data_IF_642985644645
#
_entry.id   IF_642985644645
#
_cell.length_a   1.000
_cell.length_b   1.000
_cell.length_c   1.000
_cell.angle_alpha   90.00
_cell.angle_beta   90.00
_cell.angle_gamma   90.00
#
_symmetry.space_group_name_H-M   'P 1'
#
loop_
_entity.id
_entity.type
_entity.pdbx_description
1 polymer ?
#
# COMPACT_ATOMS: atom_id res chain seq x y z
N UNK A 1 10.81 20.52 -12.11
CA UNK A 1 10.27 20.43 -10.63
C UNK A 1 8.72 20.53 -10.61
N UNK A 2 8.40 19.54 -10.48
CA UNK A 2 6.84 19.12 -10.63
C UNK A 2 5.74 19.80 -9.39
N UNK A 3 4.70 20.06 -9.91
CA UNK A 3 3.76 21.17 -8.18
C UNK A 3 2.96 20.01 -8.24
N UNK A 4 3.01 19.27 -7.27
CA UNK A 4 2.16 17.87 -7.21
C UNK A 4 0.76 18.32 -6.78
N UNK A 5 -0.32 18.25 -7.16
CA UNK A 5 -1.59 18.18 -5.79
C UNK A 5 -2.21 17.02 -5.78
N UNK A 6 -2.47 17.03 -4.35
CA UNK A 6 -3.07 16.06 -3.77
C UNK A 6 -4.58 16.46 -3.57
N UNK A 7 -5.58 15.75 -3.92
CA UNK A 7 -7.19 15.89 -4.13
C UNK A 7 -7.50 15.85 -2.33
N UNK A 8 -8.22 16.40 -1.74
CA UNK A 8 -8.90 15.71 -0.61
C UNK A 8 -9.57 14.79 -1.04
N UNK A 9 -9.96 13.78 0.19
CA UNK A 9 -10.68 12.68 0.39
C UNK A 9 -11.07 13.00 1.29
N UNK A 10 -12.22 13.42 2.24
CA UNK A 10 -13.12 13.84 3.71
C UNK A 10 -13.48 12.50 4.40
N UNK A 11 -13.44 12.61 5.26
CA UNK A 11 -14.54 11.74 6.07
C UNK A 11 -15.57 11.55 5.74
N UNK A 12 -16.23 10.12 6.30
CA UNK A 12 -17.62 10.20 6.03
C UNK A 12 -18.25 10.61 7.38
N UNK A 13 -19.63 11.71 6.78
CA UNK A 13 -20.59 12.30 7.14
C UNK A 13 -20.80 11.61 8.68
N UNK A 14 -20.98 12.82 9.58
CA UNK A 14 -22.13 11.88 10.94
C UNK A 14 -23.21 12.32 10.63
N UNK A 15 -23.59 10.87 10.20
CA UNK A 15 -25.19 10.72 9.88
C UNK A 15 -26.03 10.47 11.11
N UNK A 16 -27.68 10.88 11.50
CA UNK A 16 -28.29 9.87 12.15
C UNK A 16 -27.95 8.52 12.25
N UNK A 17 -28.20 7.67 13.54
CA UNK A 17 -28.88 5.98 13.47
C UNK A 17 -29.98 6.25 13.78
N UNK A 18 -30.77 5.06 13.56
CA UNK A 18 -31.81 4.66 13.91
C UNK A 18 -32.11 3.13 14.05
N UNK A 19 -32.83 2.76 14.99
CA UNK A 19 -33.05 1.17 15.37
C UNK A 19 -34.05 1.53 15.98
N UNK A 20 -35.07 -0.12 15.08
CA UNK A 20 -35.78 -0.68 15.37
C UNK A 20 -36.24 -1.79 15.90
N UNK A 21 -37.04 -1.85 17.59
CA UNK A 21 -36.98 -3.01 18.34
C UNK A 21 -38.21 -3.76 18.94
N UNK A 22 -38.72 -4.42 19.08
CA UNK A 22 -40.01 -4.93 20.40
C UNK A 22 -39.15 -4.89 21.86
N UNK A 23 -40.35 -4.30 22.54
CA UNK A 23 -40.42 -4.24 23.98
C UNK A 23 -41.79 -5.21 24.45
N UNK A 24 -41.58 -6.16 25.06
CA UNK A 24 -42.63 -7.49 25.74
C UNK A 24 -42.90 -6.41 27.20
N UNK A 25 -43.74 -6.38 27.64
CA UNK A 25 -43.87 -6.11 29.12
C UNK A 25 -44.92 -6.81 29.60
N UNK A 26 -44.98 -8.32 30.28
CA UNK A 26 -45.97 -8.87 30.66
C UNK A 26 -47.31 -9.55 29.46
N UNK A 27 -48.18 -8.80 29.33
CA UNK A 27 -49.30 -8.91 28.02
C UNK A 27 -49.37 -8.22 27.39
N UNK A 28 -48.62 -6.72 27.19
CA UNK A 28 -48.61 -6.20 25.94
C UNK A 28 -46.85 -6.35 25.41
N UNK A 29 -47.12 -5.70 23.78
CA UNK A 29 -45.75 -5.63 23.16
C UNK A 29 -46.41 -4.23 22.64
N UNK A 30 -45.24 -3.70 21.85
CA UNK A 30 -44.46 -2.66 21.05
C UNK A 30 -43.82 -2.58 20.54
N UNK A 31 -43.42 -2.17 19.09
CA UNK A 31 -42.47 -1.38 18.52
C UNK A 31 -41.97 -0.45 18.77
N UNK A 32 -40.50 0.04 19.08
CA UNK A 32 -40.12 1.15 19.31
C UNK A 32 -38.75 1.37 18.19
N UNK A 33 -39.29 2.69 17.83
CA UNK A 33 -37.86 3.33 17.33
C UNK A 33 -36.65 4.19 17.79
N UNK A 34 -35.62 3.84 17.90
CA UNK A 34 -35.38 5.04 18.38
C UNK A 34 -34.07 5.56 17.74
N UNK A 35 -34.21 6.97 17.78
CA UNK A 35 -33.07 7.74 16.62
C UNK A 35 -32.32 8.47 16.99
N UNK A 36 -31.07 8.52 17.05
CA UNK A 36 -29.99 9.12 17.61
C UNK A 36 -29.18 10.37 16.32
N UNK A 37 -29.63 11.49 16.58
CA UNK A 37 -29.43 12.51 15.66
C UNK A 37 -27.91 12.89 15.65
N UNK A 38 -26.88 13.49 14.82
CA UNK A 38 -26.12 13.75 14.67
C UNK A 38 -25.64 15.25 15.78
N UNK A 39 -26.71 16.12 16.01
CA UNK A 39 -27.09 16.75 17.39
C UNK A 39 -26.80 15.98 18.47
N UNK A 40 -26.80 14.76 18.75
CA UNK A 40 -27.26 14.02 20.13
C UNK A 40 -28.41 13.79 20.52
N UNK A 41 -29.57 14.69 19.92
CA UNK A 41 -30.85 14.25 20.51
C UNK A 41 -31.31 12.74 20.37
N UNK A 42 -31.84 11.95 20.81
CA UNK A 42 -32.78 10.88 21.05
C UNK A 42 -33.84 11.21 20.94
N UNK A 43 -34.56 10.91 19.42
CA UNK A 43 -35.96 11.12 18.77
C UNK A 43 -36.34 9.60 19.57
N UNK A 44 -37.43 9.80 19.69
CA UNK A 44 -37.98 8.05 20.10
C UNK A 44 -39.77 8.02 19.73
N UNK A 45 -40.05 6.67 19.26
CA UNK A 45 -41.45 6.76 18.39
C UNK A 45 -41.87 5.21 18.87
N UNK A 46 -43.14 5.48 19.32
CA UNK A 46 -43.31 3.91 20.33
C UNK A 46 -44.92 3.67 19.53
N UNK A 47 -44.71 2.42 19.16
CA UNK A 47 -46.48 2.25 18.33
C UNK A 47 -46.49 0.80 19.34
N UNK A 48 -47.93 0.56 19.63
CA UNK A 48 -48.62 -0.39 20.48
C UNK A 48 -48.87 -0.09 21.62
N UNK A 49 -49.22 -1.27 22.53
CA UNK A 49 -50.02 -1.15 23.40
C UNK A 49 -49.28 -0.59 25.16
N UNK A 50 -47.80 -0.31 24.58
CA UNK A 50 -46.91 -0.19 25.65
C UNK A 50 -46.64 1.56 25.94
N UNK A 51 -46.42 2.13 26.83
CA UNK A 51 -46.10 3.47 27.23
C UNK A 51 -44.73 3.67 27.37
N UNK A 52 -44.39 5.04 26.89
CA UNK A 52 -42.89 5.57 26.39
C UNK A 52 -42.34 5.02 27.90
N UNK A 53 -42.87 5.43 28.89
CA UNK A 53 -42.14 5.34 30.34
C UNK A 53 -41.66 3.58 30.31
N UNK A 54 -42.34 2.64 30.03
CA UNK A 54 -42.42 1.36 29.87
C UNK A 54 -41.68 0.72 28.81
N UNK A 55 -41.46 1.65 27.95
CA UNK A 55 -40.32 0.95 26.50
C UNK A 55 -39.16 1.64 27.15
N UNK A 56 -39.19 2.50 27.78
CA UNK A 56 -38.04 3.35 27.78
C UNK A 56 -36.82 2.83 29.51
N UNK A 57 -37.79 2.16 30.30
CA UNK A 57 -37.27 1.25 31.26
C UNK A 57 -36.62 -0.23 30.80
N UNK A 58 -37.49 -1.02 29.36
CA UNK A 58 -36.79 -2.13 29.11
C UNK A 58 -35.56 -2.30 28.98
N UNK A 59 -34.63 -3.15 29.28
CA UNK A 59 -33.07 -3.76 29.21
C UNK A 59 -33.21 -3.43 27.76
N UNK A 60 -33.84 -3.82 26.68
CA UNK A 60 -33.57 -4.22 24.97
C UNK A 60 -33.17 -2.37 24.52
N UNK A 61 -34.21 -1.72 25.59
CA UNK A 61 -33.69 -0.39 25.13
C UNK A 61 -32.28 0.72 25.42
N UNK A 62 -32.45 0.43 27.03
CA UNK A 62 -31.11 0.38 27.35
C UNK A 62 -30.01 0.29 26.38
N UNK A 63 -29.86 -1.08 26.13
CA UNK A 63 -28.68 -1.65 25.22
C UNK A 63 -28.95 -1.22 24.04
N UNK A 64 -30.13 -0.63 23.43
CA UNK A 64 -29.82 0.15 22.27
C UNK A 64 -29.50 1.55 22.32
N UNK A 65 -29.63 1.83 23.00
CA UNK A 65 -29.43 3.64 23.66
C UNK A 65 -27.72 3.43 23.50
N UNK A 66 -27.72 2.41 24.86
CA UNK A 66 -25.93 2.46 24.74
C UNK A 66 -25.12 2.34 23.65
N UNK A 67 -25.82 1.21 22.69
CA UNK A 67 -25.03 0.85 21.29
C UNK A 67 -25.01 1.94 20.17
N UNK A 68 -26.37 2.58 20.07
CA UNK A 68 -26.10 3.91 19.31
C UNK A 68 -25.26 5.06 19.86
N UNK A 69 -25.20 5.10 21.35
CA UNK A 69 -24.73 6.25 21.63
C UNK A 69 -22.45 5.94 21.26
N UNK A 70 -22.55 4.38 21.36
CA UNK A 70 -21.03 3.94 20.95
C UNK A 70 -20.98 4.10 19.71
N UNK A 71 -21.66 4.08 18.93
CA UNK A 71 -21.37 4.01 17.25
C UNK A 71 -21.64 5.88 16.98
N UNK A 72 -22.26 6.56 18.03
CA UNK A 72 -22.19 8.12 17.19
C UNK A 72 -20.92 8.84 17.92
N UNK A 73 -20.27 7.81 19.23
CA UNK A 73 -19.19 8.40 19.45
C UNK A 73 -17.78 8.18 19.19
N UNK A 74 -18.07 6.89 18.03
CA UNK A 74 -16.98 6.40 16.86
C UNK A 74 -16.16 7.60 15.63
N UNK A 75 -17.95 7.42 15.53
CA UNK A 75 -18.05 8.47 14.19
C UNK A 75 -17.64 10.00 14.27
N UNK A 76 -17.43 10.72 15.65
CA UNK A 76 -17.17 12.40 15.59
C UNK A 76 -15.63 11.76 15.91
N UNK A 77 -15.18 10.44 16.63
CA UNK A 77 -13.58 10.41 16.95
C UNK A 77 -13.15 10.17 15.08
N UNK A 78 -13.80 9.51 14.60
CA UNK A 78 -13.45 8.95 13.37
C UNK A 78 -13.25 10.10 12.41
N UNK A 79 -13.99 11.12 12.41
CA UNK A 79 -14.37 11.99 11.44
C UNK A 79 -13.19 13.07 12.28
N UNK A 80 -13.04 13.41 13.32
CA UNK A 80 -11.81 13.88 14.11
C UNK A 80 -10.41 13.36 13.79
N UNK A 81 -10.46 12.34 13.81
CA UNK A 81 -9.06 11.27 13.74
C UNK A 81 -7.93 11.88 11.90
N UNK A 82 -9.24 11.51 11.22
CA UNK A 82 -8.91 11.91 9.77
C UNK A 82 -8.08 13.14 9.54
N UNK A 83 -8.39 14.02 10.15
CA UNK A 83 -7.38 15.44 10.22
C UNK A 83 -6.25 15.22 11.58
N UNK A 84 -6.59 14.92 12.77
CA UNK A 84 -5.41 15.70 13.57
C UNK A 84 -4.61 14.16 13.60
N UNK A 85 -4.66 13.20 13.43
CA UNK A 85 -4.03 11.82 13.93
C UNK A 85 -3.70 10.60 12.38
N UNK A 86 -3.51 11.73 11.24
CA UNK A 86 -3.33 11.23 9.93
C UNK A 86 -2.01 10.35 9.63
N UNK A 87 -1.24 10.90 10.52
CA UNK A 87 0.45 9.94 10.82
C UNK A 87 0.11 8.59 10.91
N UNK A 88 -0.77 8.14 12.15
CA UNK A 88 -0.53 7.22 13.06
C UNK A 88 -0.96 5.94 12.30
N UNK A 89 -1.59 6.10 11.06
CA UNK A 89 -2.04 4.95 9.94
C UNK A 89 -0.77 4.44 9.08
N UNK A 90 0.11 5.51 9.12
CA UNK A 90 1.94 5.10 8.25
C UNK A 90 2.33 4.67 9.36
N UNK A 91 3.38 3.56 8.39
CA UNK A 91 4.16 3.05 8.56
C UNK A 91 5.77 3.10 8.40
N UNK A 92 7.07 3.37 8.87
CA UNK A 92 7.89 3.13 8.25
C UNK A 92 8.95 2.17 7.32
N UNK A 93 8.97 2.29 6.45
CA UNK A 93 9.94 0.55 6.29
C UNK A 93 11.11 0.97 6.37
N UNK A 94 11.75 -0.21 7.22
CA UNK A 94 12.94 -0.08 7.94
C UNK A 94 13.85 -0.48 6.50
N UNK A 95 15.09 -0.36 6.73
CA UNK A 95 16.57 0.24 5.59
C UNK A 95 16.71 -1.01 5.08
N UNK A 96 16.45 -2.44 6.08
CA UNK A 96 16.86 -3.65 5.38
C UNK A 96 15.73 -4.24 4.65
N UNK A 97 14.11 -4.01 4.70
CA UNK A 97 13.43 -4.32 3.96
C UNK A 97 13.35 -3.72 1.86
N UNK A 98 14.60 -3.26 2.16
CA UNK A 98 14.59 -2.65 0.77
C UNK A 98 16.06 -3.68 -0.51
N UNK A 99 16.06 -4.57 0.76
CA UNK A 99 17.54 -5.64 0.13
C UNK A 99 17.02 -6.20 -1.45
N UNK A 100 18.19 -6.85 -2.06
CA UNK A 100 18.27 -7.06 -3.09
C UNK A 100 17.43 -8.60 -3.01
N UNK A 101 17.77 -9.38 -2.45
CA UNK A 101 17.51 -10.71 -1.96
C UNK A 101 16.41 -10.68 -1.37
N UNK A 102 15.76 -10.18 -1.07
CA UNK A 102 14.16 -9.80 -0.37
C UNK A 102 13.39 -9.58 -1.43
N UNK A 103 13.62 -8.47 -1.96
CA UNK A 103 12.51 -8.27 -3.37
C UNK A 103 12.67 -8.91 -4.59
N UNK A 104 13.82 -9.06 -4.82
CA UNK A 104 14.15 -9.94 -6.95
C UNK A 104 13.89 -11.69 -6.14
N UNK A 105 12.84 -12.01 -6.54
CA UNK A 105 12.59 -13.23 -7.06
C UNK A 105 14.09 -14.18 -7.25
N UNK A 106 14.41 -15.74 -7.06
CA UNK A 106 15.09 -16.62 -7.63
C UNK A 106 14.39 -17.01 -9.05
N UNK A 107 15.29 -17.15 -10.13
CA UNK A 107 14.85 -17.21 -11.42
C UNK A 107 14.72 -18.83 -11.40
N UNK A 108 13.63 -18.94 -12.42
CA UNK A 108 13.39 -20.11 -12.97
C UNK A 108 14.73 -20.73 -14.02
N UNK A 109 14.86 -21.90 -14.10
CA UNK A 109 15.48 -22.89 -14.98
C UNK A 109 14.75 -23.79 -16.19
N UNK A 110 14.96 -23.65 -17.46
CA UNK A 110 14.68 -24.33 -18.58
C UNK A 110 14.59 -25.91 -18.10
N UNK A 111 13.32 -26.37 -18.32
CA UNK A 111 12.87 -27.83 -17.99
C UNK A 111 13.09 -28.41 -19.12
N UNK A 112 14.53 -29.41 -18.93
CA UNK A 112 14.31 -29.94 -20.21
C UNK A 112 13.69 -31.21 -20.57
N UNK A 113 12.97 -31.41 -21.99
CA UNK A 113 12.14 -32.04 -22.53
C UNK A 113 12.88 -33.53 -22.58
N UNK A 114 11.84 -34.87 -22.75
CA UNK A 114 12.37 -35.78 -23.16
C UNK A 114 11.80 -36.35 -24.10
N UNK A 115 12.98 -37.14 -24.86
CA UNK A 115 12.84 -37.61 -26.36
C UNK A 115 11.40 -38.51 -26.30
N UNK A 116 10.74 -38.66 -27.69
CA UNK A 116 9.25 -39.33 -27.29
C UNK A 116 9.91 -40.64 -28.43
N UNK A 117 10.90 -40.46 -28.72
CA UNK A 117 11.44 -41.21 -30.16
C UNK A 117 11.77 -42.60 -29.07
N UNK A 118 11.13 -43.69 -29.14
CA UNK A 118 12.12 -45.05 -28.00
C UNK A 118 13.32 -45.53 -29.11
N UNK A 119 14.10 -46.27 -28.32
CA UNK A 119 15.01 -46.83 -29.05
C UNK A 119 14.57 -47.80 -30.06
N UNK A 120 15.06 -48.06 -30.86
CA UNK A 120 14.73 -49.69 -31.92
C UNK A 120 15.13 -50.68 -31.32
N UNK A 121 14.35 -51.74 -31.34
CA UNK A 121 14.76 -52.86 -30.67
C UNK A 121 15.27 -53.88 -31.77
N UNK A 122 15.84 -55.18 -31.71
CA UNK A 122 16.73 -55.80 -32.59
C UNK A 122 15.30 -56.87 -32.91
N UNK A 123 13.88 -56.63 -31.99
CA UNK A 123 13.09 -57.27 -32.39
C UNK A 123 12.29 -56.72 -33.33
N UNK A 124 11.96 -55.74 -33.25
CA UNK A 124 11.61 -55.03 -34.36
C UNK A 124 11.96 -54.83 -35.43
N UNK A 125 13.34 -54.31 -35.91
CA UNK A 125 14.02 -54.30 -36.77
C UNK A 125 13.46 -55.76 -37.65
N UNK A 126 13.66 -56.92 -36.58
CA UNK A 126 13.69 -58.49 -37.58
C UNK A 126 12.58 -58.27 -37.85
N UNK A 127 11.26 -58.24 -37.74
CA UNK A 127 9.90 -58.23 -37.69
C UNK A 127 10.02 -57.43 -38.84
N UNK A 128 10.24 -56.26 -39.31
CA UNK A 128 10.14 -55.19 -40.07
C UNK A 128 10.70 -55.92 -41.69
N UNK A 129 11.67 -56.50 -41.38
CA UNK A 129 12.99 -57.03 -42.43
C UNK A 129 11.98 -58.41 -42.72
N UNK A 130 11.29 -59.43 -42.13
CA UNK A 130 10.72 -60.60 -42.53
C UNK A 130 9.12 -59.58 -43.14
N UNK A 131 8.79 -58.73 -42.69
CA UNK A 131 7.10 -58.45 -43.28
C UNK A 131 8.15 -57.78 -44.96
N UNK A 132 8.94 -57.23 -44.71
CA UNK A 132 9.50 -56.90 -45.93
C UNK A 132 9.82 -57.76 -47.46
N UNK A 133 10.35 -58.76 -46.90
CA UNK A 133 10.81 -60.01 -47.62
C UNK A 133 9.34 -60.87 -47.94
N UNK A 134 8.37 -60.85 -47.32
CA UNK A 134 6.77 -61.28 -47.39
C UNK A 134 6.21 -60.87 -48.47
N UNK A 135 6.44 -59.50 -48.53
CA UNK A 135 5.76 -58.31 -49.46
C UNK A 135 6.62 -58.39 -50.69
N UNK A 136 7.35 -58.33 -50.89
CA UNK A 136 8.72 -59.04 -52.11
C UNK A 136 8.25 -60.08 -52.64
N UNK A 137 7.95 -61.24 -51.71
CA UNK A 137 7.31 -62.92 -52.46
C UNK A 137 6.04 -62.72 -52.65
N UNK A 138 4.92 -61.37 -52.41
CA UNK A 138 3.94 -61.04 -53.17
C UNK A 138 3.58 -60.45 -54.29
N UNK A 139 4.89 -59.71 -54.19
CA UNK A 139 4.52 -58.93 -55.78
C UNK A 139 4.77 -59.48 -57.03
N UNK A 140 4.20 -59.56 -57.84
CA UNK A 140 4.41 -60.48 -58.98
C UNK A 140 5.43 -60.05 -60.51
N UNK A 141 6.06 -58.88 -59.92
CA UNK A 141 6.48 -58.02 -60.44
C UNK A 141 8.30 -58.76 -59.99
N UNK A 142 8.41 -58.99 -58.91
CA UNK A 142 9.67 -59.64 -58.24
C UNK A 142 10.09 -60.91 -58.43
N UNK A 143 11.39 -60.98 -58.55
CA UNK A 143 11.48 -62.21 -58.35
C UNK A 143 11.33 -62.70 -57.15
N UNK A 144 11.09 -64.02 -56.99
CA UNK A 144 10.96 -64.95 -55.79
C UNK A 144 12.24 -64.50 -55.00
N UNK A 145 11.89 -64.73 -53.79
CA UNK A 145 13.19 -64.38 -52.50
C UNK A 145 13.06 -65.06 -51.62
N UNK A 146 13.80 -66.34 -51.36
CA UNK A 146 13.39 -67.03 -49.82
C UNK A 146 13.53 -65.82 -48.59
N UNK A 147 12.43 -65.79 -47.64
CA UNK A 147 12.71 -64.84 -46.64
C UNK A 147 13.87 -65.61 -45.75
N UNK A 148 14.40 -66.67 -45.35
CA UNK A 148 15.72 -66.03 -44.75
C UNK A 148 16.63 -65.88 -45.01
N UNK A 149 16.90 -66.28 -46.92
CA UNK A 149 18.34 -65.64 -47.20
C UNK A 149 18.17 -63.89 -47.31
N UNK A 150 16.85 -63.29 -47.81
CA UNK A 150 16.80 -61.96 -47.56
C UNK A 150 16.67 -61.36 -46.02
N UNK A 151 16.63 -62.14 -45.21
CA UNK A 151 16.84 -61.80 -43.62
C UNK A 151 18.19 -61.59 -43.20
N UNK A 152 18.28 -62.53 -43.05
CA UNK A 152 20.39 -63.05 -43.30
C UNK A 152 20.89 -61.83 -44.35
N UNK A 153 20.44 -61.61 -45.52
CA UNK A 153 21.42 -60.36 -46.11
C UNK A 153 21.12 -58.74 -45.83
N UNK A 154 20.20 -58.77 -45.07
CA UNK A 154 19.86 -57.27 -44.90
C UNK A 154 19.48 -57.71 -43.46
N UNK A 155 19.60 -58.11 -42.42
CA UNK A 155 19.07 -57.52 -41.30
C UNK A 155 19.84 -56.64 -40.58
N UNK A 156 21.61 -57.13 -40.59
CA UNK A 156 22.72 -56.10 -39.93
C UNK A 156 22.39 -54.70 -40.41
N UNK A 157 22.65 -55.12 -42.24
CA UNK A 157 22.61 -53.19 -42.72
C UNK A 157 21.26 -52.84 -42.28
N UNK A 158 19.85 -53.31 -42.05
CA UNK A 158 18.93 -52.47 -41.12
C UNK A 158 19.09 -52.35 -39.90
N UNK A 159 19.83 -53.05 -39.09
CA UNK A 159 19.62 -52.58 -37.83
C UNK A 159 21.18 -51.53 -37.66
N UNK A 160 21.89 -51.65 -38.40
CA UNK A 160 22.84 -50.65 -38.61
C UNK A 160 22.32 -49.17 -38.72
N UNK A 161 21.41 -49.21 -40.15
CA UNK A 161 21.01 -48.28 -40.46
C UNK A 161 19.96 -47.30 -39.45
N UNK A 162 18.75 -48.22 -38.67
CA UNK A 162 17.77 -47.80 -37.52
C UNK A 162 18.54 -47.02 -36.52
N UNK A 163 19.56 -47.69 -36.25
CA UNK A 163 20.32 -47.40 -35.04
C UNK A 163 21.09 -46.14 -35.43
N UNK A 164 21.44 -45.80 -36.42
CA UNK A 164 22.06 -44.28 -37.13
C UNK A 164 21.52 -43.92 -36.97
N UNK A 165 19.93 -43.75 -37.66
CA UNK A 165 19.16 -43.17 -37.51
C UNK A 165 18.63 -42.88 -36.04
N UNK A 166 18.63 -43.31 -35.24
CA UNK A 166 17.70 -43.22 -34.36
C UNK A 166 19.20 -42.23 -32.93
N UNK A 167 20.32 -42.31 -33.45
CA UNK A 167 21.49 -41.79 -32.47
C UNK A 167 21.54 -40.37 -33.42
N UNK A 168 21.24 -40.63 -34.84
CA UNK A 168 20.71 -38.77 -35.43
C UNK A 168 19.93 -38.11 -34.76
N UNK A 169 18.78 -38.38 -34.75
CA UNK A 169 17.68 -38.15 -34.32
C UNK A 169 17.55 -37.82 -32.59
N UNK A 170 18.59 -38.47 -31.77
CA UNK A 170 18.82 -38.09 -30.41
C UNK A 170 19.61 -37.04 -30.21
N UNK A 171 20.74 -36.89 -31.11
CA UNK A 171 21.66 -36.01 -30.92
C UNK A 171 20.90 -34.83 -31.51
N UNK A 172 20.30 -34.70 -32.90
CA UNK A 172 19.47 -33.57 -33.37
C UNK A 172 18.61 -32.49 -32.01
N UNK A 173 18.05 -34.00 -31.05
CA UNK A 173 16.95 -33.33 -30.58
C UNK A 173 17.80 -32.47 -28.91
N UNK A 174 18.68 -33.35 -28.51
CA UNK A 174 19.61 -33.00 -27.63
C UNK A 174 20.16 -31.74 -28.27
N UNK A 175 20.66 -31.69 -29.47
CA UNK A 175 20.90 -29.90 -29.67
C UNK A 175 20.12 -28.90 -29.87
N UNK A 176 18.59 -29.20 -30.45
CA UNK A 176 17.79 -28.44 -30.39
C UNK A 176 16.99 -27.87 -28.77
N UNK A 177 16.91 -29.13 -27.63
CA UNK A 177 16.75 -28.80 -26.55
C UNK A 177 17.74 -27.90 -25.82
N UNK A 178 19.22 -28.22 -25.69
CA UNK A 178 20.36 -27.59 -25.46
C UNK A 178 19.80 -25.65 -25.92
N UNK A 179 19.71 -25.61 -27.35
CA UNK A 179 19.51 -24.13 -27.83
C UNK A 179 18.10 -23.70 -27.30
N UNK A 180 17.36 -24.54 -27.05
CA UNK A 180 16.23 -24.24 -25.66
C UNK A 180 16.06 -23.64 -24.40
N UNK A 181 16.94 -24.35 -24.34
CA UNK A 181 17.14 -24.09 -22.54
C UNK A 181 18.54 -22.73 -22.67
N UNK A 182 19.48 -23.04 -23.82
CA UNK A 182 20.40 -21.66 -23.81
C UNK A 182 19.82 -20.27 -23.28
N UNK A 183 18.95 -20.75 -24.80
CA UNK A 183 17.72 -19.37 -24.91
C UNK A 183 16.94 -18.72 -23.97
N UNK A 184 16.18 -19.84 -23.48
CA UNK A 184 15.36 -20.05 -21.89
C UNK A 184 16.07 -18.82 -20.99
N UNK A 185 17.13 -19.85 -20.52
CA UNK A 185 17.91 -19.50 -19.30
C UNK A 185 18.47 -17.69 -19.42
N UNK A 186 19.03 -17.62 -21.02
CA UNK A 186 19.34 -16.18 -21.33
C UNK A 186 17.53 -15.09 -21.37
N UNK A 187 17.37 -15.09 -21.65
CA UNK A 187 15.95 -14.08 -21.24
C UNK A 187 15.35 -14.19 -19.90
N UNK A 188 15.61 -15.70 -18.40
CA UNK A 188 15.18 -15.38 -17.81
C UNK A 188 16.51 -14.78 -16.88
N UNK A 189 17.23 -14.90 -17.08
CA UNK A 189 18.85 -13.62 -16.77
C UNK A 189 18.56 -12.66 -16.80
N UNK A 190 18.13 -12.11 -17.97
CA UNK A 190 18.02 -10.92 -18.52
C UNK A 190 16.87 -10.45 -17.39
N UNK A 191 15.90 -10.87 -17.69
CA UNK A 191 14.62 -10.50 -16.60
C UNK A 191 14.89 -10.27 -15.10
N UNK A 192 16.01 -11.02 -14.60
CA UNK A 192 16.62 -11.22 -13.49
C UNK A 192 17.48 -10.13 -13.03
N UNK A 193 18.89 -10.36 -13.96
CA UNK A 193 19.33 -9.17 -14.21
C UNK A 193 18.80 -7.55 -14.23
N UNK A 194 17.29 -7.21 -14.64
CA UNK A 194 16.51 -6.10 -14.58
C UNK A 194 16.31 -6.11 -13.63
N UNK A 195 15.47 -7.02 -12.73
CA UNK A 195 14.79 -6.87 -11.62
C UNK A 195 15.70 -6.62 -10.35
N UNK A 196 17.10 -7.10 -10.27
CA UNK A 196 18.25 -6.85 -9.65
C UNK A 196 18.24 -5.10 -9.52
N UNK A 197 18.59 -4.86 -11.05
CA UNK A 197 18.70 -3.16 -11.04
C UNK A 197 17.79 -2.51 -11.09
N UNK A 198 17.11 -2.62 -10.99
CA UNK A 198 15.21 -1.88 -10.49
C UNK A 198 15.25 -1.76 -8.91
N UNK A 199 15.64 -2.76 -8.13
CA UNK A 199 15.53 -2.82 -6.98
C UNK A 199 16.55 -2.36 -6.41
N UNK A 200 18.22 -2.15 -7.36
CA UNK A 200 19.20 -1.46 -7.17
C UNK A 200 18.92 0.09 -7.17
N UNK A 201 18.15 0.09 -8.18
CA UNK A 201 18.14 1.94 -8.28
C UNK A 201 17.36 2.72 -7.14
N UNK A 202 16.02 1.76 -6.49
CA UNK A 202 15.67 2.02 -5.67
C UNK A 202 16.26 2.54 -4.13
N UNK A 203 17.30 1.27 -3.87
CA UNK A 203 18.42 1.71 -2.82
C UNK A 203 19.05 2.65 -3.27
N UNK A 204 19.66 2.87 -4.25
CA UNK A 204 20.63 4.13 -3.93
C UNK A 204 19.41 5.47 -4.06
N UNK A 205 18.75 5.01 -4.57
CA UNK A 205 17.90 6.37 -4.80
C UNK A 205 18.03 7.20 -6.00
N UNK A 206 17.94 6.60 -7.01
CA UNK A 206 17.67 7.58 -8.16
C UNK A 206 17.25 8.37 -8.60
N UNK A 207 17.63 9.40 -9.02
CA UNK A 207 16.37 11.03 -9.02
C UNK A 207 14.94 9.96 -9.76
N UNK A 208 14.59 9.90 -10.98
CA UNK A 208 13.89 8.95 -11.36
C UNK A 208 12.95 8.30 -10.77
N UNK A 209 13.67 7.33 -9.81
CA UNK A 209 12.43 6.41 -8.77
C UNK A 209 11.81 7.60 -7.72
N UNK A 210 12.27 8.76 -7.26
CA UNK A 210 12.08 9.79 -6.24
C UNK A 210 11.27 10.32 -7.13
N UNK A 211 11.25 11.17 -8.55
CA UNK A 211 10.96 11.69 -9.30
C UNK A 211 8.97 11.17 -9.81
N UNK A 212 9.21 9.89 -10.24
CA UNK A 212 8.45 8.68 -10.21
C UNK A 212 6.96 8.56 -8.75
N UNK A 213 7.75 8.15 -7.30
CA UNK A 213 7.22 7.72 -6.62
C UNK A 213 5.82 9.69 -5.81
N UNK A 214 6.93 10.54 -5.75
CA UNK A 214 6.41 11.75 -6.09
C UNK A 214 5.06 11.84 -6.95
N UNK A 215 5.03 12.04 -8.01
CA UNK A 215 3.75 12.23 -9.06
C UNK A 215 2.41 10.92 -8.64
N UNK A 216 3.31 10.05 -8.21
CA UNK A 216 2.50 9.07 -7.43
C UNK A 216 1.44 9.53 -6.18
N UNK A 217 2.49 10.14 -5.61
CA UNK A 217 1.39 10.94 -4.33
C UNK A 217 -0.12 11.25 -4.71
N UNK A 218 -0.47 12.06 -5.79
CA UNK A 218 -1.46 12.17 -5.74
C UNK A 218 -2.64 11.22 -5.91
N UNK A 219 -2.38 10.38 -6.11
CA UNK A 219 -3.57 8.91 -6.12
C UNK A 219 -3.05 7.71 -4.94
N UNK A 220 -1.81 7.98 -4.13
CA UNK A 220 -1.44 7.02 -3.35
C UNK A 220 -1.78 7.84 -2.00
N UNK A 221 -1.87 9.19 -1.05
CA UNK A 221 -1.97 9.98 -0.35
C UNK A 221 -3.34 9.88 -0.26
N UNK A 222 -3.83 10.19 0.90
CA UNK A 222 -5.10 10.76 1.55
C UNK A 222 -5.02 11.73 2.75
N UNK A 223 -5.42 12.57 2.22
CA UNK A 223 -5.60 14.06 2.66
C UNK A 223 -7.15 14.42 2.98
N UNK A 224 -7.61 14.79 4.08
CA UNK A 224 -8.86 15.57 4.24
C UNK A 224 -9.10 16.94 3.71
N UNK A 225 -8.18 17.13 3.05
CA UNK A 225 -8.07 18.62 2.66
C UNK A 225 -7.13 18.86 1.24
N UNK A 226 -7.26 19.93 0.48
CA UNK A 226 -6.22 20.29 -0.39
C UNK A 226 -4.89 20.83 -0.52
N UNK A 227 -4.11 19.75 -0.62
CA UNK A 227 -2.60 20.59 -0.68
C UNK A 227 -1.89 20.62 -2.02
N UNK A 228 -0.92 21.27 -2.03
CA UNK A 228 0.55 21.07 -3.45
C UNK A 228 1.61 20.76 -2.45
N UNK A 229 2.49 19.89 -3.59
CA UNK A 229 3.85 19.48 -2.95
C UNK A 229 4.52 20.16 -3.93
N UNK A 230 5.86 20.83 -3.67
CA UNK A 230 6.91 21.06 -4.24
C UNK A 230 8.00 20.34 -3.50
N UNK A 231 8.90 19.47 -3.85
CA UNK A 231 10.38 18.95 -3.73
C UNK A 231 11.45 19.46 -4.14
N UNK A 232 12.83 19.23 -3.41
CA UNK A 232 14.24 19.40 -4.21
C UNK A 232 15.24 18.26 -3.58
N UNK A 233 14.95 17.47 -4.14
CA UNK A 233 16.14 16.21 -3.31
C UNK A 233 17.57 16.27 -4.38
N UNK A 234 18.23 15.62 -3.63
CA UNK A 234 19.87 15.63 -3.61
C UNK A 234 20.28 14.32 -2.87
N UNK A 235 20.73 13.28 -4.15
CA UNK A 235 21.05 12.29 -3.81
C UNK A 235 21.92 11.93 -3.37
N UNK A 236 23.68 12.65 -3.18
CA UNK A 236 24.49 12.96 -3.06
C UNK A 236 24.46 13.16 -1.33
N UNK A 237 24.11 14.33 -1.86
CA UNK A 237 23.63 14.86 -0.04
C UNK A 237 22.59 13.92 1.10
N UNK A 238 21.78 12.98 0.48
CA UNK A 238 21.06 12.27 0.51
C UNK A 238 19.96 12.30 1.80
N UNK A 239 19.74 13.76 0.81
CA UNK A 239 18.80 15.13 1.43
C UNK A 239 17.51 15.03 0.82
N UNK A 240 15.98 15.33 1.13
CA UNK A 240 15.29 16.09 0.38
C UNK A 240 14.66 17.06 1.15
N UNK A 241 14.34 18.37 0.33
CA UNK A 241 13.45 19.52 1.12
C UNK A 241 11.97 19.26 0.30
N UNK A 242 10.79 18.95 1.41
CA UNK A 242 9.43 19.35 0.77
C UNK A 242 8.84 20.22 1.33
N UNK A 243 8.16 21.56 0.36
CA UNK A 243 7.45 22.42 0.55
C UNK A 243 5.89 21.99 0.69
N UNK A 244 5.12 22.14 1.42
CA UNK A 244 3.67 21.53 1.62
C UNK A 244 2.84 23.33 1.90
N UNK A 245 2.02 23.15 0.56
CA UNK A 245 1.28 24.37 0.24
C UNK A 245 -0.30 24.15 0.94
N UNK A 246 -0.77 24.48 1.95
CA UNK A 246 -2.24 23.99 2.50
C UNK A 246 -3.10 25.74 1.51
N UNK A 247 -3.69 24.50 0.51
CA UNK A 247 -4.58 25.13 -0.93
C UNK A 247 -5.50 26.07 -0.09
N UNK A 248 -6.09 25.60 0.72
CA UNK A 248 -7.16 26.04 1.44
C UNK A 248 -7.31 25.89 3.39
N UNK A 249 -7.81 26.71 4.47
CA UNK A 249 -7.31 26.35 5.58
C UNK A 249 -8.12 25.35 6.06
N UNK A 250 -7.61 24.23 6.85
CA UNK A 250 -7.83 23.15 7.11
C UNK A 250 -8.80 23.31 8.13
N UNK A 251 -8.95 24.17 9.28
CA UNK A 251 -9.94 24.60 10.15
C UNK A 251 -11.68 24.97 9.84
N UNK A 252 -11.57 25.40 8.68
CA UNK A 252 -13.09 25.57 7.76
C UNK A 252 -13.39 23.63 7.53
N UNK A 253 -12.85 22.78 7.52
CA UNK A 253 -12.81 21.80 7.15
C UNK A 253 -13.04 20.79 8.15
N UNK A 254 -12.77 20.63 9.31
CA UNK A 254 -13.16 20.34 10.74
C UNK A 254 -14.24 20.00 11.59
N UNK A 255 -14.54 18.80 11.92
CA UNK A 255 -15.71 19.31 12.66
C UNK A 255 -15.87 20.20 13.59
N UNK A 256 -16.42 20.85 13.73
CA UNK A 256 -16.69 21.82 14.57
C UNK A 256 -17.82 21.89 16.01
N UNK A 257 -18.29 20.04 15.88
CA UNK A 257 -18.84 19.92 17.29
C UNK A 257 -17.57 18.74 17.76
N UNK A 258 -17.61 18.73 19.24
CA UNK A 258 -17.54 17.45 19.97
C UNK A 258 -18.40 16.76 20.98
N UNK A 259 -18.45 14.89 20.64
CA UNK A 259 -19.55 14.63 21.24
C UNK A 259 -18.68 14.17 22.61
N UNK A 260 -19.15 13.83 23.28
CA UNK A 260 -18.64 13.46 25.11
C UNK A 260 -19.79 12.67 25.98
N UNK A 261 -19.25 11.55 26.27
CA UNK A 261 -20.28 11.15 27.22
C UNK A 261 -20.40 11.73 28.75
N UNK A 262 -22.06 11.54 28.70
CA UNK A 262 -22.36 12.68 30.31
C UNK A 262 -22.15 11.45 31.14
N UNK A 263 -22.14 11.40 32.83
CA UNK A 263 -22.30 10.80 33.81
C UNK A 263 -23.36 9.82 33.70
N UNK A 264 -24.39 10.30 32.86
CA UNK A 264 -25.82 9.87 32.95
C UNK A 264 -25.53 8.53 31.50
N UNK A 265 -24.18 7.93 31.05
CA UNK A 265 -24.06 7.27 30.31
C UNK A 265 -24.66 7.70 28.23
N UNK A 266 -25.39 9.14 28.05
CA UNK A 266 -26.16 9.64 27.13
C UNK A 266 -24.89 10.23 26.51
N UNK A 267 -25.20 10.55 24.83
CA UNK A 267 -24.34 11.65 24.59
C UNK A 267 -24.74 12.83 24.54
N UNK A 268 -23.84 13.71 24.65
CA UNK A 268 -23.72 15.29 25.11
C UNK A 268 -22.35 15.66 23.78
N UNK A 269 -23.34 16.36 22.81
CA UNK A 269 -22.77 17.34 21.75
C UNK A 269 -22.88 18.72 21.91
N UNK A 270 -21.43 19.10 21.76
CA UNK A 270 -21.44 20.76 22.03
C UNK A 270 -20.32 21.60 20.83
N UNK A 271 -20.45 22.26 19.96
CA UNK A 271 -19.40 23.28 19.62
C UNK A 271 -18.27 23.49 20.62
N UNK A 272 -16.90 23.32 19.55
CA UNK A 272 -15.75 23.27 20.19
C UNK A 272 -15.70 25.15 20.62
N UNK A 273 -14.84 24.78 21.48
CA UNK A 273 -14.11 26.08 22.04
C UNK A 273 -13.11 26.76 21.17
N UNK A 274 -12.79 27.92 21.16
CA UNK A 274 -11.89 28.51 20.57
C UNK A 274 -10.21 27.70 20.49
N UNK A 275 -10.05 27.49 21.74
CA UNK A 275 -8.88 26.86 21.95
C UNK A 275 -8.67 25.50 21.72
N UNK A 276 -10.11 24.98 21.38
CA UNK A 276 -10.14 23.34 20.62
C UNK A 276 -10.49 23.37 19.43
N UNK A 277 -10.28 24.26 18.88
CA UNK A 277 -9.97 24.59 17.32
C UNK A 277 -8.43 24.61 17.08
N UNK A 278 -8.27 25.64 17.59
CA UNK A 278 -6.52 26.33 17.21
C UNK A 278 -6.10 24.53 17.49
N UNK A 279 -5.90 23.72 19.21
CA UNK A 279 -5.25 22.50 18.99
C UNK A 279 -5.22 22.13 17.93
N UNK A 280 -6.20 21.34 17.31
CA UNK A 280 -6.70 20.79 16.41
C UNK A 280 -6.01 21.30 15.32
N UNK A 281 -6.26 22.24 14.80
CA UNK A 281 -5.61 23.00 13.98
C UNK A 281 -3.74 22.38 13.83
N UNK A 282 -3.50 22.95 14.91
CA UNK A 282 -2.10 22.72 15.20
C UNK A 282 -1.93 21.20 15.15
N UNK A 283 -2.30 20.04 15.82
CA UNK A 283 -2.48 18.86 15.37
C UNK A 283 -2.18 18.70 14.00
N UNK A 284 -3.27 19.09 13.18
CA UNK A 284 -3.20 18.75 11.84
C UNK A 284 -2.25 19.05 10.92
N UNK A 285 -1.85 20.29 11.35
CA UNK A 285 -0.45 20.86 10.90
C UNK A 285 0.47 19.65 10.88
N UNK A 286 0.95 19.27 12.01
CA UNK A 286 2.39 18.72 12.44
C UNK A 286 1.86 17.22 12.15
N UNK A 287 0.60 16.17 12.15
CA UNK A 287 0.28 15.35 11.78
C UNK A 287 0.67 14.98 10.47
N UNK A 288 0.13 16.50 9.49
CA UNK A 288 -0.21 15.79 7.99
C UNK A 288 1.93 15.96 7.83
N UNK A 289 3.04 16.95 8.39
CA UNK A 289 4.38 16.77 7.43
C UNK A 289 4.79 15.66 8.83
N UNK A 290 4.49 14.80 9.64
CA UNK A 290 5.06 13.35 9.99
C UNK A 290 4.31 12.27 9.10
N UNK A 291 3.03 12.73 8.76
CA UNK A 291 2.41 11.87 7.08
C UNK A 291 3.28 11.74 5.96
N UNK A 292 3.39 12.75 5.56
CA UNK A 292 4.38 12.97 4.71
C UNK A 292 5.62 12.72 4.45
N UNK A 293 6.21 13.42 5.88
CA UNK A 293 7.93 12.37 6.13
C UNK A 293 7.90 11.45 5.77
N UNK A 294 6.84 10.03 6.70
CA UNK A 294 7.38 9.19 6.50
C UNK A 294 7.04 8.15 4.67
N UNK A 295 6.08 9.08 4.08
CA UNK A 295 5.98 8.47 3.08
C UNK A 295 7.18 9.10 2.14
N UNK A 296 7.64 9.88 2.15
CA UNK A 296 9.20 10.02 1.77
C UNK A 296 10.25 9.79 1.86
N UNK A 297 10.43 9.00 2.77
CA UNK A 297 11.37 8.14 3.63
C UNK A 297 11.25 6.97 3.06
N UNK A 298 9.76 6.39 3.08
CA UNK A 298 9.70 4.99 2.00
C UNK A 298 9.80 5.21 0.74
N UNK A 299 9.95 5.96 -0.03
CA UNK A 299 10.42 5.90 -1.52
C UNK A 299 11.69 5.36 -1.29
N UNK A 300 12.95 5.82 -0.67
CA UNK A 300 14.32 5.25 -0.70
C UNK A 300 15.01 5.14 0.67
N UNK A 301 15.29 4.35 0.79
CA UNK A 301 16.46 4.50 1.83
C UNK A 301 17.62 5.63 1.73
N UNK A 302 18.08 5.57 0.23
CA UNK A 302 18.78 6.85 0.59
C UNK A 302 18.58 7.72 1.01
N UNK A 303 17.50 8.46 1.25
CA UNK A 303 16.68 9.46 1.55
C UNK A 303 17.09 9.52 3.34
N UNK A 304 17.87 10.31 3.51
CA UNK A 304 18.25 10.05 5.52
C UNK A 304 18.06 11.21 5.96
N UNK A 305 17.57 12.53 5.26
CA UNK A 305 17.42 13.60 5.76
C UNK A 305 16.26 14.05 5.03
N UNK A 306 15.14 14.63 6.00
CA UNK A 306 13.79 14.83 5.10
C UNK A 306 13.31 16.09 5.70
N UNK A 307 13.49 17.10 5.17
CA UNK A 307 13.01 18.91 5.37
C UNK A 307 11.65 18.91 4.78
N UNK A 308 11.09 19.42 6.03
CA UNK A 308 9.23 19.78 5.20
C UNK A 308 9.16 21.18 6.28
N UNK A 309 8.77 21.88 5.06
CA UNK A 309 8.15 23.54 5.54
C UNK A 309 6.61 23.42 4.55
N UNK A 310 5.85 23.75 6.11
CA UNK A 310 4.54 24.10 5.89
C UNK A 310 3.71 25.64 5.52
N UNK A 311 3.12 25.67 4.56
CA UNK A 311 2.57 27.27 4.43
C UNK A 311 1.28 27.09 4.06
N UNK A 312 0.72 28.54 4.44
CA UNK A 312 -0.79 28.75 3.97
C UNK A 312 -0.62 28.82 2.12
N UNK A 313 -1.88 29.22 1.84
CA UNK A 313 -2.63 28.99 0.17
C UNK A 313 -1.40 30.44 -0.43
N UNK A 314 -1.31 30.22 -1.48
CA UNK A 314 -0.52 31.03 -2.16
C UNK A 314 1.34 31.21 -1.42
N UNK A 315 1.59 30.15 -0.38
CA UNK A 315 2.83 30.24 0.34
C UNK A 315 2.27 32.14 0.67
N UNK A 316 1.86 32.19 1.33
CA UNK A 316 1.85 33.98 2.23
C UNK A 316 2.35 34.19 3.22
N UNK A 317 1.91 32.79 4.03
CA UNK A 317 2.75 32.71 5.63
C UNK A 317 3.89 31.44 5.63
N UNK A 318 4.50 31.02 6.14
CA UNK A 318 5.10 29.91 6.82
C UNK A 318 4.10 29.63 8.31
N UNK A 319 3.87 28.00 8.54
CA UNK A 319 3.31 27.88 9.39
C UNK A 319 4.30 27.09 10.61
N UNK A 320 5.19 25.89 9.70
CA UNK A 320 5.94 25.38 10.62
C UNK A 320 6.98 24.76 9.60
N UNK A 321 8.23 24.78 9.92
CA UNK A 321 9.85 23.94 9.19
C UNK A 321 10.27 22.94 10.42
N UNK A 322 10.30 21.55 9.78
CA UNK A 322 10.95 20.90 10.59
C UNK A 322 12.14 19.58 10.18
N UNK A 323 13.19 19.66 10.55
CA UNK A 323 14.21 18.45 9.74
C UNK A 323 13.76 17.15 10.60
N UNK A 324 13.55 16.01 9.59
CA UNK A 324 13.66 15.13 10.31
C UNK A 324 14.97 14.06 9.79
N UNK A 325 15.38 13.20 10.83
CA UNK A 325 16.65 12.47 10.22
C UNK A 325 15.82 10.81 10.55
N UNK A 326 16.51 9.83 9.29
CA UNK A 326 15.80 8.46 9.27
C UNK A 326 15.99 7.53 10.44
N UNK A 327 17.04 7.84 11.03
CA UNK A 327 17.21 6.65 11.97
C UNK A 327 16.55 7.06 13.64
N UNK A 328 16.70 8.29 13.24
CA UNK A 328 15.74 8.58 15.13
C UNK A 328 14.08 8.67 14.56
N UNK A 329 13.58 9.10 13.24
CA UNK A 329 12.19 8.60 12.79
C UNK A 329 11.98 6.79 12.97
N UNK A 330 13.13 6.53 12.49
CA UNK A 330 12.18 4.86 12.65
C UNK A 330 12.01 4.33 13.70
N UNK A 331 12.81 4.88 15.15
CA UNK A 331 11.91 4.89 16.83
C UNK A 331 10.77 5.12 16.96
N UNK A 332 10.19 5.91 15.81
CA UNK A 332 8.95 6.10 16.23
C UNK A 332 7.74 5.83 16.22
N UNK A 333 6.82 5.85 17.35
CA UNK A 333 5.69 4.67 17.52
C UNK A 333 4.83 5.83 16.69
N UNK A 334 4.57 5.91 15.40
CA UNK A 334 3.73 7.21 14.90
C UNK A 334 2.18 6.49 15.34
N UNK A 335 1.68 5.41 15.76
CA UNK A 335 0.84 4.94 16.24
C UNK A 335 -0.09 5.85 17.37
N UNK A 336 0.66 5.96 18.51
CA UNK A 336 1.04 6.42 19.31
C UNK A 336 1.65 8.08 20.19
N UNK A 337 2.11 8.33 18.56
CA UNK A 337 2.96 9.56 19.16
C UNK A 337 1.97 10.69 19.42
N UNK A 338 2.54 11.98 19.69
CA UNK A 338 1.68 12.94 20.24
C UNK A 338 2.40 14.19 19.41
N UNK A 339 2.11 14.58 18.42
CA UNK A 339 3.20 15.19 17.29
C UNK A 339 3.67 16.71 18.49
N UNK A 340 2.17 17.74 19.15
CA UNK A 340 2.64 18.24 19.36
C UNK A 340 3.48 18.22 20.83
N UNK A 341 4.04 17.11 21.37
CA UNK A 341 5.08 17.46 22.35
C UNK A 341 6.19 16.67 21.33
N UNK A 342 6.60 15.68 20.70
CA UNK A 342 7.32 15.42 19.99
C UNK A 342 8.44 16.57 18.75
N UNK A 343 7.50 17.03 18.47
CA UNK A 343 8.02 18.74 17.43
C UNK A 343 9.47 19.25 18.36
N UNK A 344 9.55 19.45 19.71
CA UNK A 344 10.75 20.05 20.22
C UNK A 344 11.78 19.11 20.31
N UNK A 345 11.77 17.84 20.05
CA UNK A 345 12.45 16.88 19.60
C UNK A 345 13.32 16.99 18.32
N UNK A 346 12.64 17.93 17.57
CA UNK A 346 13.69 17.76 15.94
C UNK A 346 13.83 19.89 15.63
N UNK A 347 14.77 19.60 15.15
CA UNK A 347 14.77 21.16 14.14
C UNK A 347 13.82 21.47 13.98
N UNK A 348 13.55 22.65 14.49
CA UNK A 348 12.24 23.46 13.94
C UNK A 348 12.81 24.94 13.99
N UNK A 349 11.58 25.78 13.07
CA UNK A 349 11.04 26.32 13.21
C UNK A 349 9.75 26.60 13.30
N UNK A 350 8.93 27.29 14.26
CA UNK A 350 8.13 27.58 14.60
C UNK A 350 6.91 28.62 15.53
N UNK A 351 6.19 28.91 15.34
CA UNK A 351 5.61 30.24 16.36
C UNK A 351 4.32 29.03 17.05
N UNK A 352 4.99 28.07 18.12
CA UNK A 352 4.33 27.34 18.82
C UNK A 352 3.83 28.29 20.04
N UNK A 353 3.03 28.59 20.58
CA UNK A 353 2.84 29.00 21.79
C UNK A 353 1.40 27.65 22.69
N UNK A 354 2.65 27.57 23.58
CA UNK A 354 1.64 26.71 24.76
C UNK A 354 1.16 27.27 26.31
N UNK A 355 0.11 27.67 25.99
CA UNK A 355 -0.81 28.56 27.09
C UNK A 355 -1.80 27.77 27.93
N UNK A 356 -0.85 27.40 29.46
CA UNK A 356 -1.67 26.43 30.42
C UNK A 356 -2.74 24.98 29.64
N UNK A 357 -3.90 25.06 28.66
CA UNK A 357 -4.09 23.95 27.77
C UNK A 357 -4.18 24.11 26.13
N UNK A 358 -3.76 25.24 25.92
CA UNK A 358 -3.84 25.84 24.57
C UNK A 358 -2.88 25.47 23.84
N UNK A 359 -2.71 24.94 22.82
CA UNK A 359 -1.07 24.96 22.37
C UNK A 359 -2.00 25.48 20.63
N UNK A 360 -1.23 26.48 20.44
CA UNK A 360 -1.04 27.40 19.09
C UNK A 360 -0.49 27.22 18.48
N UNK A 361 -0.34 27.18 16.82
CA UNK A 361 0.73 27.15 15.79
C UNK A 361 0.41 28.63 15.46
N UNK A 362 1.04 29.24 15.66
CA UNK A 362 0.95 30.67 14.52
C UNK A 362 1.65 30.59 13.44
N UNK A 363 0.94 31.61 12.25
CA UNK A 363 1.89 31.48 11.25
C UNK A 363 3.01 32.94 11.42
N UNK A 364 4.22 32.74 10.55
CA UNK A 364 5.38 33.52 10.67
C UNK A 364 5.53 34.42 9.39
N UNK A 365 5.57 35.62 9.17
CA UNK A 365 5.77 36.45 7.70
C UNK A 365 6.67 35.25 7.10
N UNK A 366 6.36 35.16 5.64
CA UNK A 366 6.86 34.32 4.52
C UNK A 366 9.03 34.74 4.42
N UNK A 367 8.99 36.06 4.18
CA UNK A 367 10.44 36.25 4.52
C UNK A 367 11.47 36.07 5.70
N UNK A 368 10.80 36.15 6.72
CA UNK A 368 11.40 35.69 8.15
C UNK A 368 11.29 34.63 8.43
N UNK A 369 10.08 33.42 7.97
CA UNK A 369 10.48 32.23 7.83
C UNK A 369 11.48 31.75 7.29
N UNK A 370 11.81 31.90 5.88
CA UNK A 370 12.65 31.41 5.29
C UNK A 370 13.90 31.74 5.70
N UNK A 371 14.25 33.24 6.06
CA UNK A 371 15.38 33.75 7.04
C UNK A 371 15.37 32.72 8.26
N UNK A 372 14.49 32.46 8.85
CA UNK A 372 14.78 31.57 10.38
C UNK A 372 15.21 30.30 9.45
N UNK A 373 14.61 29.53 8.72
CA UNK A 373 14.76 28.12 8.28
C UNK A 373 16.52 28.52 7.43
N UNK A 374 17.09 29.25 7.04
CA UNK A 374 18.17 29.05 6.53
C UNK A 374 19.25 29.34 7.57
N UNK A 375 18.92 29.95 8.63
CA UNK A 375 19.57 30.34 10.14
C UNK A 375 19.85 29.02 10.59
N UNK A 376 18.80 28.00 10.91
CA UNK A 376 18.94 26.49 11.27
C UNK A 376 19.46 25.57 10.67
N UNK A 377 19.19 25.94 9.16
CA UNK A 377 20.08 24.94 8.36
C UNK A 377 21.41 24.96 8.61
N UNK A 378 21.77 26.29 8.63
CA UNK A 378 23.19 26.88 8.34
C UNK A 378 23.90 26.20 9.85
N UNK A 379 22.85 26.32 11.15
CA UNK A 379 23.39 26.12 12.25
C UNK A 379 23.65 24.04 12.62
N UNK A 380 23.02 23.74 11.48
CA UNK A 380 22.68 22.15 11.55
C UNK A 380 23.86 21.01 10.64
N UNK A 381 24.92 22.12 9.81
CA UNK A 381 26.06 22.35 9.06
C UNK A 381 27.46 22.38 9.68
#
# INVERSE_FOLDING_TARGET
>A
MGKIRICSKPPKPIVSLSETYTVLSSYKSGRVTLCLTPDGEYLFTVYGDISESTAKRSSTHKATEQKMTNIMLKMYEDAQDAYTVIQKKSKLRLASSYSVQQNVKPQDAYQWKTLDIKKPTDNEIKELVMSEARNLAHNPKSSSVSESEFVKANLESMKKQRMDAWYEILTLFNLIEKAQADRANASFKKEYDASVRAQQEIIDGENHIVDDAFHSFSNTLMVPFIIELDYKYNQAAKSIDVSIELTEDPSLKMPMKKATLKTTGKLSVRAKTQGDVQRDYAYTCLSLMYYIACNVFNITPNIQTCRIALYTARKAEGICWLEFNRNKFATLHLSTLDPLLDIVAWPNVSNLKVLKTISKLECIEKTAFENQIRSQISSLM
#
